data_IF_546593838466
#
_entry.id   IF_546593838466
#
_cell.length_a   1.000
_cell.length_b   1.000
_cell.length_c   1.000
_cell.angle_alpha   90.00
_cell.angle_beta   90.00
_cell.angle_gamma   90.00
#
_symmetry.space_group_name_H-M   'P 1'
#
loop_
_entity.id
_entity.type
_entity.pdbx_description
1 polymer ?
#
# COMPACT_ATOMS: atom_id res chain seq x y z
N UNK A 1 -4.41 12.97 -31.11
CA UNK A 1 -4.68 13.56 -29.28
C UNK A 1 -6.01 13.31 -28.50
N UNK A 2 -6.09 12.08 -27.84
CA UNK A 2 -7.26 11.91 -28.03
C UNK A 2 -7.28 10.78 -26.72
N UNK A 3 -8.14 11.04 -25.53
CA UNK A 3 -9.01 10.34 -24.78
C UNK A 3 -7.81 9.34 -23.79
N UNK A 4 -7.09 10.61 -22.62
CA UNK A 4 -6.62 9.99 -20.96
C UNK A 4 -7.81 10.41 -20.17
N UNK A 5 -8.64 9.16 -20.13
CA UNK A 5 -10.00 9.55 -18.96
C UNK A 5 -9.40 10.62 -17.57
N UNK A 6 -10.09 11.37 -17.32
CA UNK A 6 -9.84 12.12 -15.90
C UNK A 6 -10.72 11.61 -15.28
N UNK A 7 -10.26 10.61 -14.46
CA UNK A 7 -10.50 10.13 -13.34
C UNK A 7 -11.21 10.84 -12.24
N UNK A 8 -11.82 11.06 -11.63
CA UNK A 8 -13.15 11.62 -10.96
C UNK A 8 -12.45 11.93 -9.41
N UNK A 9 -12.10 13.30 -9.20
CA UNK A 9 -11.80 13.65 -8.12
C UNK A 9 -12.18 12.67 -6.73
N UNK A 10 -11.97 11.66 -7.03
CA UNK A 10 -12.38 11.06 -5.35
C UNK A 10 -12.19 9.03 -6.04
N UNK A 11 -11.70 8.94 -7.56
CA UNK A 11 -11.42 7.33 -8.09
C UNK A 11 -9.82 6.86 -7.46
N UNK A 12 -9.13 7.84 -7.86
CA UNK A 12 -7.50 7.67 -7.63
C UNK A 12 -7.23 7.23 -5.44
N UNK A 13 -8.36 7.76 -4.99
CA UNK A 13 -8.03 7.79 -3.51
C UNK A 13 -8.43 6.32 -3.25
N UNK A 14 -9.55 5.95 -3.44
CA UNK A 14 -10.48 4.50 -3.68
C UNK A 14 -9.71 3.73 -4.08
N UNK A 15 -9.03 3.84 -5.34
CA UNK A 15 -8.37 2.31 -5.83
C UNK A 15 -6.98 2.59 -4.80
N UNK A 16 -6.48 3.07 -4.62
CA UNK A 16 -5.30 3.39 -3.70
C UNK A 16 -5.64 2.58 -2.32
N UNK A 17 -6.76 3.00 -1.73
CA UNK A 17 -7.89 2.47 -0.57
C UNK A 17 -7.83 1.14 -0.71
N UNK A 18 -8.47 0.21 -1.75
CA UNK A 18 -8.42 -0.89 -2.35
C UNK A 18 -7.11 -1.47 -2.61
N UNK A 19 -5.86 -0.93 -3.01
CA UNK A 19 -4.75 -1.29 -2.73
C UNK A 19 -3.90 -1.36 -1.62
N UNK A 20 -4.43 -0.72 -0.51
CA UNK A 20 -3.73 -0.65 0.69
C UNK A 20 -4.29 -1.77 1.84
N UNK A 21 -5.41 -2.38 0.93
CA UNK A 21 -5.77 -3.56 2.02
C UNK A 21 -7.70 -3.40 2.21
N UNK A 22 -8.15 -2.68 2.11
CA UNK A 22 -9.75 -1.98 2.28
C UNK A 22 -10.70 -1.34 1.32
N UNK A 23 -12.31 -1.71 1.14
CA UNK A 23 -13.08 -0.90 0.44
C UNK A 23 -12.30 0.55 1.25
N UNK A 24 -12.24 1.56 0.59
CA UNK A 24 -12.83 3.25 1.07
C UNK A 24 -13.80 3.45 1.13
N UNK A 25 -14.23 3.74 2.69
CA UNK A 25 -15.77 4.63 3.32
C UNK A 25 -16.04 3.93 5.02
N UNK A 26 -16.58 4.87 5.23
CA UNK A 26 -17.04 4.22 6.42
C UNK A 26 -17.54 2.94 6.65
N UNK A 27 -18.67 2.55 6.08
CA UNK A 27 -19.09 1.23 5.95
C UNK A 27 -18.54 0.07 5.96
N UNK A 28 -16.69 0.16 5.41
CA UNK A 28 -16.05 -0.50 5.59
C UNK A 28 -15.10 -0.63 6.60
N UNK A 29 -15.31 0.33 7.87
CA UNK A 29 -14.83 0.66 9.00
C UNK A 29 -12.67 1.10 8.47
N UNK A 30 -12.68 1.53 7.45
CA UNK A 30 -11.23 2.17 7.13
C UNK A 30 -11.13 3.57 7.12
N UNK A 31 -10.93 4.50 8.46
CA UNK A 31 -10.79 4.90 9.16
C UNK A 31 -9.50 5.91 8.25
N UNK A 32 -8.63 5.41 8.55
CA UNK A 32 -7.51 6.17 7.66
C UNK A 32 -7.73 6.42 6.52
N UNK A 33 -9.16 5.48 5.41
CA UNK A 33 -8.59 6.08 3.86
C UNK A 33 -9.64 6.91 3.53
N UNK A 34 -10.74 6.85 4.79
CA UNK A 34 -11.71 7.61 4.82
C UNK A 34 -11.38 9.12 5.11
N UNK A 35 -10.49 9.30 6.37
CA UNK A 35 -9.77 10.62 6.24
C UNK A 35 -9.01 11.34 5.23
N UNK A 36 -8.02 10.69 4.68
CA UNK A 36 -7.12 10.79 3.51
C UNK A 36 -7.98 10.96 2.25
N UNK A 37 -9.02 10.27 2.02
CA UNK A 37 -9.95 10.84 0.98
C UNK A 37 -11.02 11.91 1.28
N UNK A 38 -11.01 12.42 2.64
CA UNK A 38 -11.77 13.49 2.35
C UNK A 38 -11.54 14.85 2.85
N UNK A 39 -9.51 14.46 3.67
CA UNK A 39 -9.09 15.33 3.12
C UNK A 39 -8.03 16.13 2.36
N UNK A 40 -8.02 15.12 0.93
CA UNK A 40 -7.37 15.59 -0.19
C UNK A 40 -8.88 16.45 -1.16
N UNK A 41 -10.07 16.13 -1.22
CA UNK A 41 -11.19 16.53 -1.35
C UNK A 41 -11.51 18.03 -1.09
N UNK A 42 -11.26 18.21 0.59
CA UNK A 42 -10.51 19.39 1.23
C UNK A 42 -9.50 20.66 0.80
N UNK A 43 -8.98 19.76 0.52
CA UNK A 43 -7.30 20.63 0.26
C UNK A 43 -7.81 20.89 -1.65
N UNK A 44 -8.31 20.27 -2.19
CA UNK A 44 -8.74 20.65 -3.61
C UNK A 44 -9.77 22.01 -3.34
N UNK A 45 -10.91 21.78 -2.37
CA UNK A 45 -11.78 23.03 -2.55
C UNK A 45 -10.87 23.79 -2.02
N UNK A 46 -10.04 23.92 -0.97
CA UNK A 46 -9.17 25.30 -0.39
C UNK A 46 -8.49 25.81 -1.94
N UNK A 47 -7.83 25.09 -2.27
CA UNK A 47 -7.13 25.60 -3.53
C UNK A 47 -7.33 26.14 -4.61
N UNK A 48 -8.95 25.52 -5.42
CA UNK A 48 -9.53 26.49 -5.89
C UNK A 48 -9.59 27.96 -5.85
N UNK A 49 -10.38 27.67 -4.23
CA UNK A 49 -11.00 29.05 -3.39
C UNK A 49 -9.81 30.11 -3.03
N UNK A 50 -8.80 29.15 -3.08
CA UNK A 50 -7.40 31.09 -2.96
C UNK A 50 -6.68 30.63 -3.76
N UNK A 51 -6.66 30.73 -5.38
CA UNK A 51 -6.37 30.67 -6.04
C UNK A 51 -4.82 29.83 -6.24
N UNK A 52 -4.53 28.42 -5.23
CA UNK A 52 -3.22 28.03 -5.02
C UNK A 52 -3.07 27.25 -6.34
N UNK A 53 -1.51 26.80 -6.70
CA UNK A 53 -1.44 25.66 -7.32
C UNK A 53 -1.03 24.45 -6.78
N UNK A 54 -1.92 23.53 -7.00
CA UNK A 54 -2.10 22.26 -6.08
C UNK A 54 -1.99 20.84 -7.01
N UNK A 55 -1.14 20.18 -6.47
CA UNK A 55 -0.33 19.06 -7.26
C UNK A 55 -0.67 17.72 -6.14
N UNK A 56 -1.23 16.83 -6.28
CA UNK A 56 -1.28 15.61 -5.25
C UNK A 56 -0.56 14.25 -5.56
N UNK A 57 0.25 13.71 -4.94
CA UNK A 57 0.90 12.88 -4.80
C UNK A 57 0.21 11.64 -4.09
N UNK A 58 -0.08 10.65 -4.40
CA UNK A 58 -0.98 9.66 -3.77
C UNK A 58 -0.14 8.29 -3.56
N UNK A 59 0.31 7.88 -3.04
CA UNK A 59 1.31 7.07 -2.61
C UNK A 59 1.17 5.97 -1.99
N UNK A 60 1.83 4.65 -2.57
CA UNK A 60 1.41 3.38 -2.09
C UNK A 60 2.09 2.80 -0.70
N UNK A 61 2.29 1.80 -0.34
CA UNK A 61 2.89 1.52 1.30
C UNK A 61 4.68 2.03 0.74
N UNK A 62 4.88 2.75 1.61
CA UNK A 62 6.40 3.26 1.42
C UNK A 62 7.22 2.62 2.25
N UNK A 63 8.50 2.13 2.12
CA UNK A 63 9.48 1.35 2.63
C UNK A 63 10.70 1.73 2.51
N UNK A 64 11.70 1.43 3.28
CA UNK A 64 12.96 1.97 3.05
C UNK A 64 14.00 2.38 4.50
N UNK A 65 14.74 2.53 4.22
CA UNK A 65 15.85 3.57 5.38
C UNK A 65 14.87 4.32 5.81
N UNK A 66 14.99 4.25 7.41
CA UNK A 66 14.09 5.53 8.41
C UNK A 66 15.71 6.32 8.33
N UNK A 67 14.97 7.65 8.49
CA UNK A 67 15.85 8.52 8.90
C UNK A 67 15.70 8.83 10.33
N UNK A 68 14.30 8.65 10.97
CA UNK A 68 13.65 9.40 11.69
C UNK A 68 14.21 7.70 12.93
N UNK A 69 14.26 8.13 14.65
CA UNK A 69 14.47 7.24 15.47
C UNK A 69 13.32 5.87 15.97
N UNK A 70 12.29 6.39 15.15
CA UNK A 70 10.82 5.69 15.51
C UNK A 70 10.24 4.97 14.44
N UNK A 71 9.93 3.21 14.21
CA UNK A 71 8.96 3.13 13.49
C UNK A 71 7.84 3.09 13.10
N UNK A 72 7.85 3.79 12.05
CA UNK A 72 6.37 4.45 11.14
C UNK A 72 5.78 3.11 10.97
N UNK A 73 4.00 3.40 10.25
CA UNK A 73 3.44 2.46 10.60
C UNK A 73 3.39 1.58 9.16
N UNK A 74 3.95 2.04 8.62
CA UNK A 74 3.94 1.09 7.31
C UNK A 74 5.62 0.22 7.51
N UNK A 75 6.23 0.66 8.31
CA UNK A 75 7.64 0.00 8.32
C UNK A 75 6.92 -1.53 9.25
N UNK A 76 6.09 -0.70 10.44
CA UNK A 76 5.48 -2.25 11.24
C UNK A 76 4.64 -3.26 10.62
N UNK A 77 4.16 -2.90 9.47
CA UNK A 77 3.89 -3.73 8.36
C UNK A 77 4.77 -4.78 7.90
N UNK A 78 5.49 -4.52 7.95
CA UNK A 78 6.85 -5.57 7.78
C UNK A 78 7.68 -6.08 9.17
N UNK A 79 8.13 -5.28 9.91
CA UNK A 79 8.39 -5.77 11.23
C UNK A 79 7.97 -6.63 11.90
N UNK A 80 6.78 -6.73 11.61
CA UNK A 80 5.63 -7.95 12.39
C UNK A 80 6.03 -9.23 11.94
N UNK A 81 6.29 -9.47 10.90
CA UNK A 81 6.70 -10.51 10.38
C UNK A 81 8.20 -10.78 10.85
N UNK A 82 9.15 -9.99 10.91
CA UNK A 82 10.49 -10.50 11.16
C UNK A 82 10.24 -10.74 12.60
N UNK A 83 9.86 -9.42 13.46
CA UNK A 83 9.91 -10.33 15.24
C UNK A 83 8.98 -11.07 15.46
N UNK A 84 8.09 -11.80 14.52
CA UNK A 84 6.80 -13.18 14.74
C UNK A 84 5.92 -12.45 15.57
N UNK A 85 5.85 -11.95 15.47
CA UNK A 85 4.23 -10.98 15.59
C UNK A 85 2.94 -11.83 15.23
N UNK A 86 3.02 -11.98 13.86
CA UNK A 86 2.29 -12.13 12.75
C UNK A 86 2.64 -13.90 12.77
N UNK A 87 1.87 -14.60 13.04
CA UNK A 87 1.74 -15.97 12.59
C UNK A 87 1.55 -16.75 11.60
N UNK A 88 0.17 -15.73 10.56
CA UNK A 88 0.11 -16.36 9.80
C UNK A 88 -0.09 -14.50 8.48
N UNK A 89 0.07 -14.84 7.59
CA UNK A 89 -0.08 -13.85 6.52
C UNK A 89 -1.81 -13.70 5.63
N UNK A 90 -2.51 -12.15 5.58
CA UNK A 90 -3.59 -12.57 4.67
C UNK A 90 -3.74 -12.88 3.61
N UNK A 91 -4.49 -13.48 3.04
CA UNK A 91 -4.58 -13.64 1.55
C UNK A 91 -5.25 -12.38 0.69
N UNK A 92 -3.79 -11.37 0.29
CA UNK A 92 -4.60 -10.16 0.24
C UNK A 92 -3.16 -9.55 -0.55
N UNK A 93 -3.29 -8.67 -1.53
CA UNK A 93 -2.56 -7.90 -2.29
C UNK A 93 -2.04 -6.20 -1.88
N UNK A 94 -1.23 -6.00 -1.34
CA UNK A 94 -0.72 -4.29 -1.65
C UNK A 94 -0.02 -4.00 -2.36
N UNK A 95 0.37 -2.48 -2.67
CA UNK A 95 1.14 -1.55 -3.37
C UNK A 95 2.11 -1.37 -2.61
N UNK A 96 3.61 -1.26 -3.24
CA UNK A 96 4.56 -0.58 -2.23
C UNK A 96 5.59 -0.13 -2.92
N UNK A 97 6.59 1.20 -2.64
CA UNK A 97 7.19 2.22 -3.27
C UNK A 97 8.14 2.36 -2.04
N UNK A 98 9.53 2.46 -2.69
CA UNK A 98 10.61 2.59 -2.26
C UNK A 98 10.62 4.25 -1.28
N UNK A 99 11.11 5.12 -0.10
CA UNK A 99 10.94 6.47 0.11
C UNK A 99 11.65 6.95 -0.52
N UNK A 100 12.84 6.64 -1.11
CA UNK A 100 13.55 7.83 -2.41
C UNK A 100 12.55 8.05 -3.41
N UNK A 101 11.99 6.99 -3.74
CA UNK A 101 11.18 6.72 -5.34
C UNK A 101 10.41 8.35 -5.09
N UNK A 102 9.43 7.91 -3.76
CA UNK A 102 8.09 9.29 -3.22
C UNK A 102 8.94 10.19 -2.96
N UNK A 103 10.35 10.70 -2.16
CA UNK A 103 10.64 11.96 -2.23
C UNK A 103 11.26 12.65 -3.76
N UNK A 104 11.56 11.76 -4.21
CA UNK A 104 11.79 12.34 -6.34
C UNK A 104 10.71 12.58 -6.57
N UNK A 105 9.49 11.78 -6.41
CA UNK A 105 8.49 12.72 -6.97
C UNK A 105 7.82 13.40 -6.56
N UNK A 106 7.68 13.78 -5.43
CA UNK A 106 7.65 14.93 -4.88
C UNK A 106 8.18 15.94 -5.56
N UNK A 107 9.61 16.05 -5.52
CA UNK A 107 10.79 17.18 -5.96
C UNK A 107 9.95 17.13 -7.37
N UNK A 108 9.94 15.90 -8.29
CA UNK A 108 9.79 16.41 -9.86
C UNK A 108 8.26 17.09 -10.17
N UNK A 109 7.44 16.43 -9.22
CA UNK A 109 5.78 16.76 -9.17
C UNK A 109 6.15 18.45 -9.48
N UNK A 110 6.72 18.98 -8.23
CA UNK A 110 7.08 20.48 -7.69
C UNK A 110 7.64 21.15 -8.64
N UNK A 111 9.09 20.41 -9.22
CA UNK A 111 9.37 21.71 -10.58
C UNK A 111 9.15 21.48 -11.94
N UNK A 112 8.04 20.58 -12.16
CA UNK A 112 7.53 20.48 -13.36
C UNK A 112 6.54 21.77 -13.40
N UNK A 113 6.97 22.70 -14.06
CA UNK A 113 5.81 23.85 -14.19
C UNK A 113 4.42 23.08 -15.19
N UNK A 114 4.51 21.81 -15.98
CA UNK A 114 3.05 21.39 -16.44
C UNK A 114 2.53 20.54 -15.94
N UNK A 115 3.08 20.17 -14.65
CA UNK A 115 2.59 19.22 -13.95
C UNK A 115 1.04 19.75 -13.04
N UNK A 116 0.05 19.03 -12.68
CA UNK A 116 -1.32 18.97 -12.68
C UNK A 116 -1.90 18.11 -11.93
N UNK A 117 -2.65 17.95 -11.18
CA UNK A 117 -4.12 17.19 -10.99
C UNK A 117 -3.58 16.23 -9.81
N UNK A 118 -3.16 14.79 -10.05
CA UNK A 118 -3.40 13.65 -9.56
C UNK A 118 -1.85 12.77 -10.13
N UNK A 119 -1.03 12.45 -9.11
CA UNK A 119 0.24 11.46 -9.49
C UNK A 119 -0.13 10.23 -8.21
N UNK A 120 -0.10 8.90 -9.25
CA UNK A 120 0.07 7.46 -8.57
C UNK A 120 1.49 6.96 -7.97
N UNK A 121 2.19 6.84 -7.00
CA UNK A 121 3.35 6.60 -6.66
C UNK A 121 3.39 5.28 -6.28
N UNK A 122 3.66 4.04 -6.81
CA UNK A 122 3.44 2.55 -6.92
C UNK A 122 4.79 2.28 -7.43
N UNK A 123 5.19 0.90 -7.01
CA UNK A 123 6.04 0.33 -8.22
C UNK A 123 5.77 -0.82 -8.01
N UNK A 124 5.07 -1.43 -7.33
CA UNK A 124 5.37 -3.35 -7.43
C UNK A 124 3.83 -3.42 -6.17
N UNK A 125 2.68 -4.42 -6.98
CA UNK A 125 1.48 -4.88 -6.09
C UNK A 125 2.32 -6.57 -6.04
N UNK A 126 1.98 -6.69 -4.66
CA UNK A 126 2.31 -7.86 -4.18
C UNK A 126 1.22 -8.69 -3.41
N UNK A 127 1.13 -9.81 -3.69
CA UNK A 127 0.75 -10.59 -2.69
C UNK A 127 1.32 -10.53 -1.33
N UNK A 128 0.47 -11.61 -0.22
CA UNK A 128 1.17 -11.20 1.28
C UNK A 128 2.05 -12.63 1.02
N UNK A 129 1.95 -13.30 0.38
CA UNK A 129 2.97 -14.53 0.22
C UNK A 129 4.41 -14.08 -0.46
N UNK A 130 4.37 -13.53 -1.45
CA UNK A 130 5.29 -13.18 -2.10
C UNK A 130 6.57 -11.99 -1.12
N UNK A 131 5.81 -11.04 -0.23
CA UNK A 131 6.41 -10.78 0.80
C UNK A 131 6.85 -11.37 1.68
N UNK A 132 6.54 -12.31 2.30
CA UNK A 132 7.22 -13.18 3.30
C UNK A 132 8.05 -13.59 3.16
N UNK A 133 7.55 -14.59 1.37
CA UNK A 133 8.69 -15.38 0.47
C UNK A 133 10.30 -14.81 0.50
N UNK A 134 10.05 -13.09 0.28
CA UNK A 134 11.50 -12.24 0.05
C UNK A 134 11.87 -11.98 1.54
N UNK A 135 10.96 -12.13 2.74
CA UNK A 135 11.78 -11.94 3.78
C UNK A 135 12.05 -13.09 4.16
N UNK A 136 11.84 -14.22 4.00
CA UNK A 136 12.88 -15.31 4.37
C UNK A 136 13.72 -15.49 3.49
N UNK A 137 14.21 -15.43 2.43
CA UNK A 137 14.94 -15.52 1.71
C UNK A 137 16.11 -14.82 2.28
N UNK A 138 15.92 -13.21 2.48
CA UNK A 138 16.97 -12.03 2.83
C UNK A 138 17.29 -12.16 4.65
N UNK A 139 16.11 -13.19 5.38
CA UNK A 139 16.34 -13.17 6.90
C UNK A 139 15.74 -14.57 7.43
N UNK A 140 16.81 -16.14 7.03
CA UNK A 140 16.43 -17.31 7.43
C UNK A 140 16.29 -17.48 8.70
N UNK A 141 17.21 -16.84 9.55
CA UNK A 141 16.98 -17.20 11.07
C UNK A 141 15.90 -16.36 11.32
N UNK A 142 14.99 -15.62 10.91
CA UNK A 142 14.08 -14.56 11.62
C UNK A 142 12.81 -15.38 11.89
N UNK A 143 11.78 -15.67 12.50
CA UNK A 143 10.38 -16.24 12.46
C UNK A 143 9.24 -15.86 11.94
N UNK A 144 9.49 -16.10 10.64
CA UNK A 144 9.25 -15.65 9.27
C UNK A 144 7.67 -16.31 9.09
N UNK A 145 6.57 -16.11 8.68
CA UNK A 145 5.25 -17.18 9.17
C UNK A 145 5.41 -17.25 7.46
N UNK A 146 6.57 -18.09 7.09
CA UNK A 146 6.67 -18.60 5.65
C UNK A 146 6.92 -20.38 6.45
N UNK A 147 6.28 -21.41 5.32
CA UNK A 147 6.56 -22.91 5.50
C UNK A 147 7.55 -23.27 5.41
N UNK A 148 8.53 -22.95 5.89
CA UNK A 148 9.94 -23.55 6.66
C UNK A 148 9.54 -24.84 7.09
N UNK A 149 9.73 -25.71 6.22
CA UNK A 149 10.43 -27.06 5.72
C UNK A 149 9.79 -28.08 4.96
N UNK A 150 9.60 -28.62 3.71
CA UNK A 150 9.99 -29.87 3.22
C UNK A 150 10.88 -30.38 3.90
N UNK A 151 10.89 -30.75 5.11
CA UNK A 151 11.66 -31.87 5.57
C UNK A 151 11.18 -32.91 6.54
N UNK A 152 10.74 -34.23 6.24
CA UNK A 152 10.12 -35.30 6.85
C UNK A 152 8.73 -35.01 6.54
N UNK A 153 8.58 -35.74 5.15
CA UNK A 153 7.08 -37.14 5.02
C UNK A 153 5.92 -36.70 5.23
N UNK A 154 5.45 -35.72 5.71
CA UNK A 154 3.79 -35.46 5.98
C UNK A 154 3.13 -34.46 5.68
N UNK A 155 2.90 -34.51 4.15
CA UNK A 155 1.51 -33.50 4.24
C UNK A 155 0.35 -33.37 4.79
N UNK A 156 0.98 -32.08 5.57
CA UNK A 156 0.06 -31.29 6.12
C UNK A 156 -0.46 -30.24 5.10
N UNK A 157 -1.60 -30.79 4.66
CA UNK A 157 -2.69 -30.27 4.00
C UNK A 157 -3.28 -28.88 4.51
N UNK A 158 -2.50 -27.31 4.44
CA UNK A 158 -3.32 -26.14 4.64
C UNK A 158 -4.28 -26.41 3.62
N UNK A 159 -5.29 -26.65 3.77
CA UNK A 159 -6.81 -26.51 3.08
C UNK A 159 -6.92 -24.60 2.93
N UNK A 160 -6.63 -24.01 1.90
CA UNK A 160 -7.71 -22.62 1.72
C UNK A 160 -8.87 -22.68 1.25
N UNK A 161 -9.27 -22.67 2.67
CA UNK A 161 -10.93 -22.82 2.63
C UNK A 161 -11.03 -21.61 1.39
N UNK A 162 -11.37 -22.03 0.65
CA UNK A 162 -12.48 -21.36 -0.95
C UNK A 162 -13.47 -22.29 -0.74
N UNK A 163 -14.52 -21.66 0.21
CA UNK A 163 -15.77 -21.32 0.40
C UNK A 163 -16.54 -21.60 -0.87
N UNK A 164 -16.54 -22.36 -1.57
CA UNK A 164 -17.54 -23.15 -2.85
C UNK A 164 -18.67 -23.67 -1.90
N UNK A 165 -19.63 -22.73 -1.83
CA UNK A 165 -21.14 -23.73 -1.02
C UNK A 165 -21.69 -23.50 -2.75
N UNK A 166 -21.80 -25.19 -3.24
CA UNK A 166 -22.88 -25.15 -4.08
C UNK A 166 -23.95 -26.18 -3.56
N UNK A 167 -25.08 -25.17 -3.48
CA UNK A 167 -26.31 -26.51 -3.60
C UNK A 167 -27.35 -25.60 -4.27
#
# INVERSE_FOLDING_TARGET
MEGRDRESEGEIVRRLCDWIGGRGGAAARNWYCYGKTMAEQAAWEVSKKKGVDLVVLNTAVVLGPMLQPTVNASSVHILKYLNGSAKTYANSNQAYVHVKDVALAHILVFETLSASGRYLCAEIGLHRQEVVKILAKFFPDYPIPFPTKLLSGYWLSYQCNSGVMGT
#
